data_IF_993731415206
#
_entry.id   IF_993731415206
#
_cell.length_a   1.000
_cell.length_b   1.000
_cell.length_c   1.000
_cell.angle_alpha   90.00
_cell.angle_beta   90.00
_cell.angle_gamma   90.00
#
_symmetry.space_group_name_H-M   'P 1'
#
loop_
_entity.id
_entity.type
_entity.pdbx_description
1 polymer ?
#
# COMPACT_ATOMS: atom_id res chain seq x y z
N UNK A 1 -2.90 39.15 -16.91
CA UNK A 1 -3.50 38.50 -15.80
C UNK A 1 -2.76 40.01 -15.18
N UNK A 2 -3.61 40.54 -14.42
CA UNK A 2 -3.06 41.66 -13.15
C UNK A 2 -2.45 40.61 -11.93
N UNK A 3 -1.37 41.54 -11.81
CA UNK A 3 -0.99 40.74 -10.51
C UNK A 3 -1.43 40.95 -8.54
N UNK A 4 -2.80 41.87 -9.14
CA UNK A 4 -4.24 41.78 -7.94
C UNK A 4 -4.68 40.66 -8.04
N UNK A 5 -5.11 39.84 -9.08
CA UNK A 5 -6.28 38.97 -9.27
C UNK A 5 -5.56 37.64 -8.12
N UNK A 6 -4.15 37.59 -9.10
CA UNK A 6 -3.74 36.48 -8.11
C UNK A 6 -3.58 36.59 -6.57
N UNK A 7 -2.75 37.72 -6.13
CA UNK A 7 -3.06 38.55 -4.94
C UNK A 7 -4.20 38.29 -3.76
N UNK A 8 -5.53 38.46 -4.47
CA UNK A 8 -6.96 38.64 -3.62
C UNK A 8 -7.11 36.63 -3.90
N UNK A 9 -7.08 36.40 -5.05
CA UNK A 9 -7.30 34.74 -4.95
C UNK A 9 -6.38 33.85 -4.09
N UNK A 10 -4.67 34.38 -3.49
CA UNK A 10 -4.10 33.51 -2.70
C UNK A 10 -4.54 34.15 -1.43
N UNK A 11 -4.97 34.97 -1.03
CA UNK A 11 -5.51 35.66 0.21
C UNK A 11 -6.56 34.81 1.17
N UNK A 12 -7.79 35.02 -0.17
CA UNK A 12 -9.00 34.04 -0.32
C UNK A 12 -8.67 32.81 0.34
N UNK A 13 -7.74 32.26 -0.21
CA UNK A 13 -7.14 30.63 0.01
C UNK A 13 -6.71 30.82 1.07
N UNK A 14 -6.27 31.54 2.05
CA UNK A 14 -5.35 31.34 2.99
C UNK A 14 -6.03 31.94 4.28
N UNK A 15 -7.39 32.65 3.98
CA UNK A 15 -8.24 32.76 5.33
C UNK A 15 -8.98 31.34 5.46
N UNK A 16 -8.69 30.64 5.02
CA UNK A 16 -9.29 28.77 5.72
C UNK A 16 -8.15 28.16 6.29
N UNK A 17 -7.00 28.01 5.82
CA UNK A 17 -5.87 27.80 6.45
C UNK A 17 -5.23 27.62 7.58
N UNK A 18 -5.39 26.29 7.93
CA UNK A 18 -4.30 25.90 9.63
C UNK A 18 -3.32 26.63 9.44
N UNK A 19 -2.72 26.86 8.47
CA UNK A 19 -1.25 27.63 8.93
C UNK A 19 -0.91 28.90 7.22
N UNK A 20 -0.99 29.82 7.66
CA UNK A 20 -1.52 30.78 6.78
C UNK A 20 0.21 30.88 6.44
N UNK A 21 1.07 31.43 6.76
CA UNK A 21 2.41 31.31 6.24
C UNK A 21 2.78 30.37 5.74
N UNK A 22 2.69 29.35 6.34
CA UNK A 22 3.38 27.67 5.15
C UNK A 22 2.65 27.26 4.04
N UNK A 23 1.31 27.96 3.98
CA UNK A 23 0.77 27.84 2.54
C UNK A 23 1.11 29.19 1.67
N UNK A 24 1.33 30.15 2.13
CA UNK A 24 1.37 31.26 1.14
C UNK A 24 3.16 30.75 0.71
N UNK A 25 4.21 30.67 1.71
CA UNK A 25 5.22 30.41 1.09
C UNK A 25 5.21 29.08 -0.10
N UNK A 26 4.70 28.06 0.39
CA UNK A 26 4.22 26.82 -0.57
C UNK A 26 3.88 27.36 -1.99
N UNK A 27 2.53 28.51 -1.75
CA UNK A 27 2.18 28.66 -2.91
C UNK A 27 3.06 29.74 -3.98
N UNK A 28 3.82 30.47 -3.37
CA UNK A 28 4.74 31.47 -3.90
C UNK A 28 5.88 30.57 -4.86
N UNK A 29 6.46 29.90 -3.89
CA UNK A 29 7.52 28.67 -4.44
C UNK A 29 6.78 27.43 -5.41
N UNK A 30 5.75 27.11 -5.63
CA UNK A 30 5.31 26.20 -6.54
C UNK A 30 4.97 27.70 -7.99
N UNK A 31 4.15 28.72 -7.46
CA UNK A 31 4.09 29.95 -8.93
C UNK A 31 5.40 30.30 -8.95
N UNK A 32 6.62 30.34 -8.27
CA UNK A 32 7.92 30.34 -9.06
C UNK A 32 8.39 29.53 -9.99
N UNK A 33 8.01 27.76 -9.65
CA UNK A 33 8.59 27.48 -10.62
C UNK A 33 7.39 26.56 -11.89
N UNK A 34 6.67 27.63 -12.45
CA UNK A 34 5.48 27.48 -13.00
C UNK A 34 5.75 28.81 -14.17
N UNK A 35 5.43 28.45 -15.54
CA UNK A 35 5.54 29.42 -16.23
C UNK A 35 3.65 30.23 -15.73
N UNK A 36 3.97 31.28 -16.29
CA UNK A 36 2.69 32.19 -15.64
C UNK A 36 1.29 31.65 -15.95
N UNK A 37 1.65 31.17 -17.78
CA UNK A 37 0.43 30.62 -18.39
C UNK A 37 0.36 28.82 -18.04
N UNK A 38 0.40 28.91 -17.00
CA UNK A 38 0.29 26.88 -16.48
C UNK A 38 -1.04 26.98 -16.38
N UNK A 39 -1.51 25.66 -17.06
CA UNK A 39 -3.10 25.40 -16.58
C UNK A 39 -3.44 25.18 -15.06
N UNK A 40 -2.30 25.08 -13.99
CA UNK A 40 -2.31 25.18 -12.54
C UNK A 40 -2.32 26.68 -12.33
N UNK A 41 -1.18 27.80 -12.96
CA UNK A 41 -1.71 29.23 -12.49
C UNK A 41 -2.96 29.46 -13.02
N UNK A 42 -3.35 28.76 -14.16
CA UNK A 42 -5.05 29.08 -14.49
C UNK A 42 -6.16 28.95 -13.61
N UNK A 43 -5.84 27.49 -13.16
CA UNK A 43 -6.79 26.95 -12.57
C UNK A 43 -6.89 27.61 -10.97
N UNK A 44 -5.92 28.39 -10.70
CA UNK A 44 -5.64 28.81 -8.79
C UNK A 44 -6.12 30.19 -9.29
N UNK A 45 -6.28 31.01 -9.99
CA UNK A 45 -7.39 32.11 -10.46
C UNK A 45 -8.65 31.68 -10.56
N UNK A 46 -8.89 31.21 -11.48
CA UNK A 46 -10.45 30.61 -12.01
C UNK A 46 -11.14 29.95 -11.04
N UNK A 47 -10.64 28.77 -9.98
CA UNK A 47 -11.00 27.28 -9.54
C UNK A 47 -10.68 28.40 -7.82
N UNK A 48 -11.19 28.77 -6.94
CA UNK A 48 -11.31 29.28 -5.70
C UNK A 48 -10.74 27.90 -4.74
N UNK A 49 -11.39 26.42 -4.88
CA UNK A 49 -11.04 25.48 -4.42
C UNK A 49 -10.01 24.87 -4.43
N UNK A 50 -9.43 25.31 -6.08
CA UNK A 50 -8.15 24.62 -5.76
C UNK A 50 -7.36 25.32 -5.85
N UNK A 51 -7.16 26.91 -5.82
CA UNK A 51 -6.75 27.29 -4.98
C UNK A 51 -6.33 27.39 -2.84
N UNK A 52 -7.62 26.86 -2.28
CA UNK A 52 -7.71 26.81 -1.17
C UNK A 52 -7.36 25.23 -0.54
N UNK A 53 -7.48 24.12 -1.42
CA UNK A 53 -6.90 22.73 -1.47
C UNK A 53 -5.48 23.46 -1.61
N UNK A 54 -4.58 23.43 -2.78
CA UNK A 54 -3.32 23.65 -2.63
C UNK A 54 -3.14 24.62 -1.35
N UNK A 55 -3.74 25.41 -0.75
CA UNK A 55 -3.58 25.96 0.87
C UNK A 55 -3.09 25.10 1.77
N UNK A 56 -4.40 24.27 1.37
CA UNK A 56 -4.23 23.08 2.54
C UNK A 56 -3.23 22.23 2.89
N UNK A 57 -2.72 21.91 1.68
CA UNK A 57 -1.76 20.97 1.37
C UNK A 57 -0.18 21.49 1.71
N UNK A 58 -0.03 23.06 1.54
CA UNK A 58 1.12 23.68 1.82
C UNK A 58 0.91 23.24 3.30
N UNK A 59 -0.10 23.87 3.67
CA UNK A 59 -0.29 24.02 5.63
C UNK A 59 0.00 22.71 5.91
N UNK A 60 -0.73 21.25 5.53
CA UNK A 60 -1.00 20.10 6.18
C UNK A 60 0.34 19.05 6.21
N UNK A 61 0.69 19.26 4.73
CA UNK A 61 1.92 18.19 4.20
C UNK A 61 2.80 18.73 4.14
N UNK A 62 3.94 18.52 4.82
CA UNK A 62 5.40 18.60 3.72
C UNK A 62 5.70 17.73 2.93
N UNK A 63 5.46 16.60 3.41
CA UNK A 63 5.26 15.49 2.12
C UNK A 63 4.69 15.90 0.68
N UNK A 64 3.81 16.08 0.81
CA UNK A 64 2.87 16.39 -0.73
C UNK A 64 3.41 17.87 -1.07
N UNK A 65 3.82 18.49 0.11
CA UNK A 65 4.76 20.15 -0.74
C UNK A 65 6.04 20.10 -0.94
N UNK A 66 6.58 18.96 -0.81
CA UNK A 66 7.83 19.14 -1.59
C UNK A 66 7.80 17.91 -2.34
N UNK A 67 6.62 17.08 -2.76
CA UNK A 67 6.70 16.34 -4.10
C UNK A 67 5.95 17.45 -5.02
N UNK A 68 5.13 18.23 -4.66
CA UNK A 68 4.50 19.28 -5.74
C UNK A 68 5.86 20.02 -6.02
N UNK A 69 6.84 20.74 -5.03
CA UNK A 69 7.39 21.73 -5.39
C UNK A 69 8.50 20.96 -6.41
N UNK A 70 8.93 20.25 -6.10
CA UNK A 70 9.89 19.15 -6.86
C UNK A 70 9.21 18.77 -8.58
N UNK A 71 7.98 18.73 -8.69
CA UNK A 71 7.47 18.32 -9.84
C UNK A 71 5.96 18.86 -10.06
N UNK A 72 5.52 20.43 -10.32
CA UNK A 72 4.67 21.36 -9.83
C UNK A 72 3.85 21.48 -10.95
N UNK A 73 4.00 20.66 -12.28
CA UNK A 73 2.99 19.56 -13.47
C UNK A 73 2.19 19.07 -12.72
N UNK A 74 2.66 18.29 -11.63
CA UNK A 74 1.57 17.12 -11.36
C UNK A 74 0.78 17.36 -10.82
N UNK A 75 0.47 19.02 -10.38
CA UNK A 75 -0.78 19.97 -10.05
C UNK A 75 -1.85 19.80 -11.12
N UNK A 76 -1.68 19.69 -12.09
CA UNK A 76 -3.01 19.18 -13.52
C UNK A 76 -3.31 18.02 -13.16
N UNK A 77 -3.08 16.86 -12.29
CA UNK A 77 -3.21 15.41 -11.97
C UNK A 77 -5.05 15.77 -11.10
N UNK A 78 -4.78 17.04 -10.52
CA UNK A 78 -5.65 17.48 -9.62
C UNK A 78 -6.89 18.01 -9.86
N UNK A 79 -7.01 18.55 -11.20
CA UNK A 79 -7.49 19.50 -12.23
C UNK A 79 -8.58 18.33 -12.86
N UNK A 80 -8.70 17.43 -13.38
CA UNK A 80 -9.13 16.51 -14.32
C UNK A 80 -10.55 16.46 -13.63
N UNK A 81 -12.04 16.02 -14.33
CA UNK A 81 -13.13 15.97 -14.27
C UNK A 81 -13.61 14.79 -12.99
N UNK A 82 -12.77 13.40 -13.11
CA UNK A 82 -12.84 12.44 -11.87
C UNK A 82 -12.35 13.31 -10.25
N UNK A 83 -11.87 14.32 -10.51
CA UNK A 83 -10.92 14.89 -9.57
C UNK A 83 -9.80 14.59 -8.48
N UNK A 84 -9.88 14.90 -7.20
CA UNK A 84 -9.15 14.22 -6.28
C UNK A 84 -10.12 13.18 -5.72
N UNK A 85 -11.08 13.54 -5.38
CA UNK A 85 -12.19 12.44 -5.08
C UNK A 85 -13.13 11.00 -6.11
N UNK A 86 -12.19 11.04 -7.24
CA UNK A 86 -12.26 9.83 -7.72
C UNK A 86 -11.67 8.75 -7.22
N UNK A 87 -12.50 7.21 -6.54
CA UNK A 87 -11.74 6.42 -6.25
C UNK A 87 -11.49 5.06 -7.39
N UNK A 88 -10.34 4.54 -7.33
CA UNK A 88 -9.82 3.68 -8.78
C UNK A 88 -9.72 2.40 -7.76
N UNK A 89 -10.34 1.25 -8.49
CA UNK A 89 -9.63 -0.22 -8.03
C UNK A 89 -8.26 -0.60 -8.82
N UNK A 90 -7.40 -1.84 -8.74
CA UNK A 90 -6.16 -2.21 -8.98
C UNK A 90 -6.33 -2.32 -10.39
N UNK A 91 -7.19 -2.80 -10.92
CA UNK A 91 -7.12 -2.76 -12.35
C UNK A 91 -7.25 -1.09 -13.51
N UNK A 92 -7.95 0.02 -12.42
CA UNK A 92 -7.53 0.77 -13.03
C UNK A 92 -6.18 1.97 -13.28
N UNK A 93 -5.43 1.26 -11.83
CA UNK A 93 -4.50 1.35 -11.45
C UNK A 93 -3.22 1.00 -13.29
N UNK A 94 -3.88 -0.36 -12.96
CA UNK A 94 -2.95 -1.12 -13.98
C UNK A 94 -2.98 -0.78 -15.49
N UNK A 95 -4.32 -0.39 -16.05
CA UNK A 95 -4.44 0.56 -16.84
C UNK A 95 -3.87 1.49 -17.34
N UNK A 96 -4.09 2.69 -16.03
CA UNK A 96 -3.13 3.61 -16.49
C UNK A 96 -1.41 3.51 -16.52
N UNK A 97 -1.16 2.67 -15.70
CA UNK A 97 0.06 1.91 -15.80
C UNK A 97 0.49 1.50 -16.85
N UNK A 98 -0.46 0.15 -17.76
CA UNK A 98 0.48 0.06 -18.76
C UNK A 98 -0.08 1.24 -19.81
N UNK A 99 -0.66 2.07 -19.92
CA UNK A 99 -0.86 2.88 -21.08
C UNK A 99 1.04 4.15 -20.55
N UNK A 100 0.96 4.17 -19.45
CA UNK A 100 2.16 5.05 -19.14
C UNK A 100 3.49 4.49 -19.90
N UNK A 101 3.74 3.42 -19.65
CA UNK A 101 4.66 2.13 -20.16
C UNK A 101 4.66 2.08 -21.67
N UNK A 102 3.71 2.05 -22.14
CA UNK A 102 3.70 1.84 -23.96
C UNK A 102 4.43 2.34 -24.62
N UNK A 103 4.57 3.53 -24.44
CA UNK A 103 5.19 4.31 -25.62
C UNK A 103 6.92 4.39 -25.42
N UNK A 104 6.95 3.35 -24.21
CA UNK A 104 8.46 3.06 -23.78
C UNK A 104 8.72 1.88 -24.44
N UNK A 105 10.41 1.82 -24.79
CA UNK A 105 10.78 0.14 -25.16
C UNK A 105 11.73 0.04 -24.05
N UNK A 106 12.58 0.93 -23.15
CA UNK A 106 13.48 0.52 -22.48
C UNK A 106 12.90 0.15 -21.13
N UNK A 107 13.41 -1.44 -20.19
CA UNK A 107 12.40 -0.97 -19.09
C UNK A 107 12.69 -0.59 -17.80
N UNK A 108 14.25 0.59 -17.87
CA UNK A 108 14.02 0.94 -17.24
C UNK A 108 13.32 2.57 -17.00
N UNK A 109 13.04 2.69 -18.40
CA UNK A 109 12.82 4.05 -18.45
C UNK A 109 10.81 3.70 -18.38
N UNK A 110 10.15 2.36 -18.50
CA UNK A 110 9.04 2.15 -18.23
C UNK A 110 9.13 2.12 -16.39
N UNK A 111 10.11 1.77 -16.04
CA UNK A 111 9.96 1.75 -14.50
C UNK A 111 9.55 2.61 -14.21
N UNK A 112 10.53 3.94 -14.69
CA UNK A 112 10.50 5.39 -14.33
C UNK A 112 9.20 5.89 -14.49
N UNK A 113 8.75 5.86 -15.57
CA UNK A 113 7.32 6.06 -15.49
C UNK A 113 6.00 5.48 -14.91
N UNK A 114 6.47 4.52 -14.53
CA UNK A 114 5.41 3.89 -13.38
C UNK A 114 6.09 4.88 -11.41
N UNK A 115 7.23 4.73 -11.81
CA UNK A 115 7.70 6.22 -10.71
C UNK A 115 6.61 7.26 -10.66
N UNK A 116 7.06 7.92 -11.53
CA UNK A 116 5.70 9.11 -11.90
C UNK A 116 4.62 8.87 -11.31
N UNK A 117 3.61 8.04 -12.09
CA UNK A 117 2.53 7.64 -11.80
C UNK A 117 2.09 7.43 -10.41
N UNK A 118 2.96 6.59 -9.36
CA UNK A 118 3.15 6.52 -8.89
C UNK A 118 2.74 7.99 -7.37
N UNK A 119 3.67 8.62 -8.07
CA UNK A 119 3.93 9.97 -6.96
C UNK A 119 2.61 10.97 -7.43
N UNK A 120 2.63 11.05 -8.87
CA UNK A 120 0.64 11.48 -9.12
C UNK A 120 -0.50 10.89 -8.28
N UNK A 121 -0.20 9.78 -7.78
CA UNK A 121 -1.43 9.33 -7.10
C UNK A 121 -1.45 9.62 -5.69
N UNK A 122 -0.40 9.64 -5.85
CA UNK A 122 0.13 9.90 -3.87
C UNK A 122 -0.31 11.23 -3.81
N UNK A 123 -0.09 12.55 -4.66
CA UNK A 123 -0.78 13.66 -4.62
C UNK A 123 -2.39 13.71 -4.35
N UNK A 124 -2.56 12.87 -5.82
CA UNK A 124 -4.07 12.95 -5.74
C UNK A 124 -5.02 12.20 -4.58
N UNK A 125 -4.52 11.09 -3.76
CA UNK A 125 -4.93 10.40 -2.92
C UNK A 125 -4.49 11.25 -1.74
N UNK A 126 -3.32 11.63 -1.37
CA UNK A 126 -3.26 12.55 -0.24
C UNK A 126 -4.22 14.43 0.08
N UNK A 127 -4.09 14.98 -1.55
CA UNK A 127 -4.78 16.12 -1.40
C UNK A 127 -6.48 15.23 -0.88
N UNK A 128 -7.16 14.42 -1.75
CA UNK A 128 -8.40 13.83 -1.22
C UNK A 128 -8.49 13.90 0.67
N UNK A 129 -7.33 13.24 1.04
CA UNK A 129 -7.22 12.95 2.78
C UNK A 129 -7.12 14.05 3.08
N UNK A 130 -6.43 15.39 2.98
CA UNK A 130 -6.35 16.23 3.71
C UNK A 130 -7.70 17.45 3.62
N UNK A 131 -8.40 16.93 2.22
CA UNK A 131 -9.42 17.74 2.30
C UNK A 131 -10.90 17.08 2.84
N UNK A 132 -10.37 15.70 3.72
CA UNK A 132 -11.57 15.44 4.32
C UNK A 132 -12.42 14.62 3.15
N UNK A 133 -12.06 15.10 2.43
CA UNK A 133 -12.87 14.01 1.35
C UNK A 133 -13.45 12.16 1.38
N UNK A 134 -12.24 11.98 2.07
CA UNK A 134 -12.30 10.32 2.01
C UNK A 134 -12.02 10.27 3.77
N UNK A 135 -12.68 9.23 4.06
CA UNK A 135 -12.41 8.43 5.75
C UNK A 135 -11.20 7.74 5.21
N UNK A 136 -10.73 7.66 6.74
CA UNK A 136 -9.52 6.08 6.80
C UNK A 136 -9.46 4.88 6.11
N UNK A 137 -10.24 4.67 5.84
CA UNK A 137 -10.60 3.16 5.10
C UNK A 137 -10.34 3.38 3.77
N UNK A 138 -10.77 4.71 3.39
CA UNK A 138 -11.12 4.61 1.82
C UNK A 138 -9.74 5.31 1.42
N UNK A 139 -9.14 6.01 2.33
CA UNK A 139 -7.53 6.29 2.00
C UNK A 139 -6.20 4.88 2.01
N UNK A 140 -6.71 4.23 2.63
CA UNK A 140 -5.66 3.28 2.81
C UNK A 140 -6.08 1.97 2.09
N UNK A 141 -7.57 1.96 1.72
CA UNK A 141 -7.78 1.10 0.37
C UNK A 141 -7.39 1.82 -0.80
N UNK A 142 -7.61 3.31 -1.05
CA UNK A 142 -6.87 3.80 -2.29
C UNK A 142 -5.10 3.44 -2.41
N UNK A 143 -4.95 3.57 -1.17
CA UNK A 143 -2.88 3.24 -1.47
C UNK A 143 -2.69 1.72 -1.74
N UNK A 144 -3.57 0.77 -0.68
CA UNK A 144 -3.02 -0.46 -1.24
C UNK A 144 -3.95 -0.78 -2.93
N UNK A 145 -4.86 -0.47 -3.89
CA UNK A 145 -5.05 -0.69 -4.69
C UNK A 145 -4.04 0.03 -5.82
N UNK A 146 -3.20 1.23 -5.25
CA UNK A 146 -2.51 1.73 -6.14
C UNK A 146 -1.19 0.97 -6.31
N UNK A 147 -0.91 0.40 -4.93
CA UNK A 147 0.22 -0.88 -5.28
C UNK A 147 0.07 -1.80 -5.37
N UNK A 148 -1.04 -2.64 -5.45
CA UNK A 148 -1.53 -3.62 -6.15
C UNK A 148 -1.64 -2.90 -8.35
N UNK A 149 -2.03 -2.47 -8.22
CA UNK A 149 -1.70 -1.84 -9.90
C UNK A 149 -0.66 -1.60 -10.34
N UNK A 150 0.22 -1.16 -9.55
CA UNK A 150 1.92 -1.08 -9.78
C UNK A 150 2.73 -2.37 -9.98
N UNK A 151 2.35 -3.49 -9.00
CA UNK A 151 3.25 -4.36 -8.44
C UNK A 151 2.70 -5.12 -10.02
N UNK A 152 1.43 -4.94 -10.77
CA UNK A 152 1.19 -6.12 -11.61
C UNK A 152 1.96 -5.26 -12.74
N UNK A 153 1.69 -3.99 -12.89
CA UNK A 153 2.54 -3.57 -13.82
C UNK A 153 3.93 -3.50 -14.19
N UNK A 154 4.77 -3.38 -12.89
CA UNK A 154 6.40 -3.79 -12.75
C UNK A 154 6.37 -5.70 -12.94
N UNK A 155 5.70 -6.46 -12.99
CA UNK A 155 5.81 -7.86 -12.64
C UNK A 155 5.41 -7.65 -14.50
N UNK A 156 4.64 -7.26 -15.14
CA UNK A 156 4.52 -7.14 -16.96
C UNK A 156 5.89 -6.68 -17.30
N UNK A 157 6.11 -5.41 -16.70
CA UNK A 157 7.68 -5.15 -16.97
C UNK A 157 9.02 -5.92 -17.43
N UNK A 158 8.61 -6.92 -15.99
CA UNK A 158 9.99 -7.52 -16.02
C UNK A 158 9.78 -8.77 -16.29
N UNK A 159 8.40 -9.62 -16.52
CA UNK A 159 8.36 -10.55 -17.31
C UNK A 159 8.72 -10.47 -18.90
N UNK A 160 8.32 -9.23 -19.90
CA UNK A 160 8.89 -8.99 -20.97
C UNK A 160 9.93 -8.93 -21.19
N UNK A 161 10.68 -7.99 -20.24
CA UNK A 161 12.30 -8.14 -19.86
C UNK A 161 13.32 -9.19 -19.77
N UNK A 162 12.78 -10.14 -18.91
CA UNK A 162 13.42 -11.48 -18.79
C UNK A 162 12.98 -12.38 -19.50
N UNK A 163 11.85 -12.29 -20.87
CA UNK A 163 11.22 -13.36 -21.63
C UNK A 163 10.69 -14.10 -20.56
N UNK A 164 10.30 -14.38 -19.38
CA UNK A 164 9.88 -15.47 -18.67
C UNK A 164 8.40 -14.68 -18.70
N UNK A 165 7.72 -16.16 -18.94
CA UNK A 165 6.33 -15.87 -18.84
C UNK A 165 6.18 -15.96 -17.19
N UNK A 166 4.49 -14.98 -17.40
CA UNK A 166 4.38 -14.78 -15.68
C UNK A 166 3.63 -16.23 -15.22
N UNK A 167 2.88 -16.99 -16.14
CA UNK A 167 1.79 -18.81 -15.66
C UNK A 167 2.99 -19.16 -15.13
N UNK A 168 2.10 -19.87 -13.98
CA UNK A 168 2.43 -20.67 -13.08
C UNK A 168 3.56 -19.67 -12.03
N UNK A 169 3.00 -18.76 -11.66
CA UNK A 169 3.97 -17.33 -11.14
C UNK A 169 3.19 -16.41 -10.58
N UNK A 170 2.90 -16.20 -9.33
CA UNK A 170 2.20 -15.62 -8.47
C UNK A 170 2.81 -15.01 -7.44
N UNK A 171 2.52 -13.89 -7.11
CA UNK A 171 2.87 -12.47 -6.13
C UNK A 171 1.74 -12.65 -5.15
N UNK A 172 1.94 -13.10 -4.06
CA UNK A 172 0.61 -12.74 -2.51
C UNK A 172 1.09 -12.10 -1.97
N UNK A 173 0.61 -10.82 -1.77
CA UNK A 173 0.49 -9.74 -0.58
C UNK A 173 0.02 -10.48 0.56
N UNK A 174 0.81 -9.72 1.16
CA UNK A 174 0.86 -10.04 3.13
C UNK A 174 0.81 -8.67 3.70
N UNK A 175 0.28 -9.21 5.42
CA UNK A 175 0.48 -7.90 6.08
C UNK A 175 -0.68 -6.64 5.61
N UNK A 176 -0.33 -5.00 5.88
CA UNK A 176 -1.19 -4.25 5.16
C UNK A 176 -1.77 -4.44 3.89
N UNK A 177 -0.41 -4.89 2.84
CA UNK A 177 -1.35 -4.70 1.64
C UNK A 177 -2.46 -6.00 1.37
N UNK A 178 -1.84 -7.10 1.53
CA UNK A 178 -3.03 -7.91 2.09
C UNK A 178 -4.29 -7.75 2.57
N UNK A 179 -4.65 -7.19 3.54
CA UNK A 179 -5.23 -6.55 3.90
C UNK A 179 -6.19 -5.66 3.80
N UNK A 180 -5.31 -4.80 2.27
CA UNK A 180 -6.14 -3.59 1.82
C UNK A 180 -5.70 -2.17 3.10
N UNK A 181 -4.73 -2.13 3.74
CA UNK A 181 -4.55 -1.08 5.08
C UNK A 181 -3.72 -0.51 4.74
N UNK A 182 -2.64 -0.57 3.47
CA UNK A 182 -1.09 0.60 3.48
C UNK A 182 -1.53 1.69 3.58
N UNK A 183 -0.54 2.37 4.29
CA UNK A 183 -0.41 3.65 4.26
C UNK A 183 0.87 4.38 3.65
N UNK A 184 1.27 5.58 4.01
CA UNK A 184 1.95 6.41 2.51
C UNK A 184 3.52 5.86 3.04
N UNK A 185 3.58 5.76 3.73
CA UNK A 185 4.80 4.86 4.36
C UNK A 185 5.37 3.37 4.63
N UNK A 186 4.63 2.73 4.20
CA UNK A 186 4.19 1.17 4.38
C UNK A 186 5.60 0.73 3.25
N UNK A 187 6.05 -0.97 4.00
CA UNK A 187 6.49 -1.52 2.93
C UNK A 187 5.24 -2.38 2.82
N UNK A 188 5.99 -3.01 1.46
CA UNK A 188 4.83 -4.56 0.83
C UNK A 188 5.05 -5.59 1.16
N UNK A 189 5.04 -6.30 2.16
CA UNK A 189 5.26 -7.63 2.42
C UNK A 189 4.57 -8.87 1.70
N UNK A 190 5.79 -9.43 0.53
CA UNK A 190 5.30 -9.74 -1.05
C UNK A 190 5.72 -11.44 -0.78
N UNK A 191 5.28 -12.37 -0.95
CA UNK A 191 5.66 -13.94 -1.17
C UNK A 191 5.33 -14.03 -2.63
N UNK A 192 6.35 -15.06 -3.28
CA UNK A 192 6.56 -15.60 -4.37
C UNK A 192 5.99 -16.99 -4.26
N UNK A 193 5.13 -17.29 -5.30
CA UNK A 193 4.88 -18.87 -5.19
C UNK A 193 4.62 -19.10 -6.95
N UNK A 194 5.36 -20.62 -6.85
CA UNK A 194 5.35 -20.69 -8.30
C UNK A 194 4.97 -22.24 -8.53
N UNK A 195 4.64 -23.08 -9.53
CA UNK A 195 3.93 -24.21 -9.81
C UNK A 195 4.86 -25.09 -9.71
N UNK A 196 6.42 -24.88 -10.36
CA UNK A 196 7.77 -24.99 -10.10
C UNK A 196 8.74 -23.99 -9.58
N UNK A 197 9.56 -24.10 -9.15
CA UNK A 197 10.84 -23.60 -8.55
C UNK A 197 12.09 -23.73 -9.84
N UNK A 198 12.37 -22.57 -10.71
CA UNK A 198 13.38 -22.63 -11.46
C UNK A 198 13.79 -21.37 -11.72
N UNK A 199 14.98 -21.43 -12.34
CA UNK A 199 15.99 -20.30 -12.61
C UNK A 199 15.34 -18.99 -12.93
N UNK A 200 14.18 -19.07 -14.07
CA UNK A 200 13.87 -18.20 -14.47
C UNK A 200 12.34 -17.90 -13.91
N UNK A 201 11.65 -18.36 -12.85
CA UNK A 201 10.87 -17.44 -11.85
C UNK A 201 11.47 -16.98 -10.79
N UNK A 202 12.76 -17.33 -10.49
CA UNK A 202 13.90 -16.91 -9.55
C UNK A 202 14.41 -15.40 -9.99
N UNK A 203 14.86 -15.22 -11.45
CA UNK A 203 15.24 -14.29 -11.97
C UNK A 203 14.13 -13.04 -12.21
N UNK A 204 12.72 -13.93 -12.17
CA UNK A 204 11.71 -12.64 -12.53
C UNK A 204 11.35 -11.99 -11.21
N UNK A 205 11.11 -12.62 -10.03
CA UNK A 205 11.34 -12.31 -8.84
C UNK A 205 12.27 -11.25 -8.16
N UNK A 206 13.34 -11.75 -8.42
CA UNK A 206 14.57 -10.85 -8.49
C UNK A 206 14.29 -9.33 -9.06
N UNK A 207 14.03 -9.19 -10.38
CA UNK A 207 13.27 -8.15 -11.10
C UNK A 207 12.27 -7.20 -10.49
N UNK A 208 11.45 -8.29 -10.31
CA UNK A 208 10.00 -7.49 -9.74
C UNK A 208 10.56 -6.56 -8.34
N UNK A 209 11.57 -7.40 -7.67
CA UNK A 209 11.83 -7.00 -6.52
C UNK A 209 13.09 -5.92 -6.20
N UNK A 210 13.60 -5.69 -7.40
CA UNK A 210 14.32 -4.77 -8.16
C UNK A 210 13.81 -3.53 -8.39
N UNK A 211 12.45 -3.90 -9.43
CA UNK A 211 11.85 -3.00 -10.10
C UNK A 211 10.78 -2.13 -9.19
N UNK A 212 10.89 -2.49 -8.08
CA UNK A 212 9.97 -2.31 -6.77
C UNK A 212 10.69 -1.47 -6.07
N UNK A 213 12.41 -1.60 -5.45
CA UNK A 213 12.71 -1.02 -4.59
C UNK A 213 14.00 -0.17 -4.80
N UNK A 214 14.85 -0.50 -6.49
CA UNK A 214 15.60 0.61 -6.61
C UNK A 214 15.23 1.73 -6.61
N UNK A 215 15.92 2.75 -6.36
CA UNK A 215 16.13 3.78 -6.55
C UNK A 215 16.25 4.88 -7.37
N UNK A 216 15.93 5.72 -8.38
CA UNK A 216 16.35 6.93 -9.04
C UNK A 216 16.52 7.72 -8.99
N UNK A 217 16.42 8.59 -10.19
CA UNK A 217 15.97 10.27 -9.70
C UNK A 217 14.50 10.60 -9.81
N UNK A 218 13.30 9.32 -10.56
CA UNK A 218 12.19 9.80 -10.00
C UNK A 218 11.92 8.85 -8.54
N UNK A 219 12.86 8.74 -7.76
CA UNK A 219 12.56 8.00 -6.49
C UNK A 219 12.39 6.22 -6.43
N UNK A 220 11.63 5.99 -5.63
CA UNK A 220 11.29 4.27 -5.86
C UNK A 220 10.02 4.16 -5.46
N UNK A 221 9.72 2.85 -5.70
CA UNK A 221 8.07 2.59 -6.23
C UNK A 221 7.81 2.19 -4.49
N UNK A 222 8.34 0.92 -4.00
CA UNK A 222 7.83 0.45 -2.53
C UNK A 222 9.57 -0.32 -2.16
N UNK A 223 9.31 -0.23 -0.82
CA UNK A 223 10.57 -0.91 -0.03
C UNK A 223 9.69 -2.24 -0.23
N UNK A 224 10.38 -3.01 -0.53
CA UNK A 224 9.82 -4.81 -0.38
C UNK A 224 10.57 -5.46 0.72
N UNK A 225 9.40 -6.13 1.40
CA UNK A 225 9.43 -7.14 2.58
C UNK A 225 9.37 -8.58 2.18
N UNK A 226 10.44 -9.41 2.34
CA UNK A 226 10.39 -10.80 1.75
C UNK A 226 10.23 -11.79 2.84
N UNK A 227 10.03 -11.27 4.19
CA UNK A 227 10.36 -12.11 5.56
C UNK A 227 9.49 -13.18 5.86
N UNK A 228 7.97 -13.08 5.48
CA UNK A 228 7.04 -13.97 5.52
C UNK A 228 6.97 -14.75 4.71
N UNK A 229 8.47 -15.33 3.53
CA UNK A 229 8.11 -16.71 3.06
C UNK A 229 8.87 -17.95 3.99
N UNK A 230 8.59 -19.32 3.43
CA UNK A 230 8.61 -20.01 4.04
C UNK A 230 9.96 -20.10 4.41
N UNK A 231 10.87 -20.61 5.90
CA UNK A 231 11.76 -19.98 6.49
C UNK A 231 12.67 -18.64 6.64
N UNK A 232 11.72 -17.71 6.23
CA UNK A 232 12.16 -16.45 6.62
C UNK A 232 13.18 -16.08 5.08
N UNK A 233 14.09 -15.15 5.93
CA UNK A 233 15.37 -15.32 5.22
C UNK A 233 16.12 -15.89 4.38
N UNK A 234 16.28 -17.29 4.99
CA UNK A 234 17.33 -18.48 4.79
C UNK A 234 16.27 -19.01 3.80
N UNK A 235 14.76 -19.14 3.27
CA UNK A 235 14.08 -19.42 2.21
C UNK A 235 14.40 -19.33 1.30
N UNK A 236 13.88 -20.22 0.16
CA UNK A 236 14.27 -19.75 -1.43
C UNK A 236 12.89 -18.43 -1.61
N UNK A 237 13.66 -17.49 -2.43
CA UNK A 237 12.77 -16.54 -3.02
C UNK A 237 11.25 -16.54 -3.67
N UNK A 238 11.32 -18.03 -4.69
CA UNK A 238 10.22 -18.14 -4.75
C UNK A 238 10.17 -19.87 -4.26
N UNK A 239 8.68 -19.70 -3.34
CA UNK A 239 8.21 -21.45 -3.12
C UNK A 239 7.23 -21.67 -4.61
N UNK A 240 7.83 -23.40 -4.53
CA UNK A 240 7.31 -24.20 -5.11
C UNK A 240 5.88 -24.29 -3.97
N UNK A 241 4.38 -24.27 -5.10
CA UNK A 241 3.21 -24.28 -4.18
C UNK A 241 3.33 -26.04 -3.41
N UNK A 242 4.06 -27.25 -3.83
CA UNK A 242 3.84 -28.37 -2.88
C UNK A 242 4.61 -28.16 -1.75
N UNK A 243 5.86 -27.46 -2.00
CA UNK A 243 6.44 -27.03 -1.08
C UNK A 243 6.55 -26.73 -0.07
N UNK A 244 5.69 -24.90 -0.12
CA UNK A 244 5.27 -24.38 0.53
C UNK A 244 4.13 -25.20 1.60
N UNK A 245 3.12 -26.01 1.14
CA UNK A 245 1.86 -26.54 1.89
C UNK A 245 2.96 -27.61 2.45
N UNK A 246 3.74 -28.28 2.55
CA UNK A 246 4.54 -29.14 3.17
C UNK A 246 5.27 -28.60 4.39
N UNK A 247 5.56 -27.63 4.02
CA UNK A 247 6.08 -26.19 5.16
C UNK A 247 5.02 -26.30 5.89
N UNK A 248 3.58 -25.75 5.55
CA UNK A 248 3.03 -25.24 6.51
C UNK A 248 2.17 -26.62 7.29
N UNK A 249 2.20 -27.52 7.40
CA UNK A 249 1.67 -28.95 7.14
C UNK A 249 2.51 -29.19 8.88
N UNK A 250 4.02 -29.09 8.39
CA UNK A 250 5.08 -29.99 9.39
C UNK A 250 6.13 -28.86 9.92
N UNK A 251 6.28 -27.83 9.11
CA UNK A 251 7.45 -26.67 10.10
C UNK A 251 7.29 -24.92 10.53
N UNK A 252 5.54 -24.87 9.74
CA UNK A 252 5.37 -23.47 10.16
C UNK A 252 4.44 -23.26 11.67
N UNK A 253 5.46 -21.82 12.14
CA UNK A 253 5.13 -21.24 13.02
C UNK A 253 4.01 -20.61 13.62
N UNK A 254 3.02 -20.73 14.55
CA UNK A 254 2.19 -20.36 14.72
C UNK A 254 1.61 -18.38 14.24
N UNK A 255 2.68 -17.93 14.09
CA UNK A 255 2.83 -16.63 14.11
C UNK A 255 2.99 -16.30 11.97
N UNK A 256 3.36 -17.40 11.61
CA UNK A 256 3.20 -17.61 9.70
C UNK A 256 2.09 -17.67 9.62
N UNK A 257 0.60 -18.77 10.06
CA UNK A 257 0.09 -18.56 10.27
C UNK A 257 -1.01 -17.63 10.58
N UNK A 258 -0.43 -16.91 11.32
CA UNK A 258 -1.39 -16.11 11.54
C UNK A 258 -1.16 -14.90 10.44
N UNK A 259 -0.10 -14.56 10.19
CA UNK A 259 0.56 -13.82 9.01
C UNK A 259 -0.10 -14.33 7.77
N UNK A 260 -0.90 -15.30 7.33
CA UNK A 260 -1.64 -16.21 6.29
C UNK A 260 -3.05 -15.78 6.39
N UNK A 261 -3.40 -15.33 7.36
CA UNK A 261 -4.83 -14.83 7.45
C UNK A 261 -5.14 -13.37 6.25
N UNK A 262 -3.92 -13.04 6.24
CA UNK A 262 -4.04 -11.15 5.65
C UNK A 262 -3.87 -11.98 4.27
N UNK A 263 -3.75 -13.10 3.73
CA UNK A 263 -3.02 -13.04 2.31
C UNK A 263 -3.62 -12.97 0.90
N UNK A 264 -3.24 -12.27 0.06
CA UNK A 264 -4.21 -12.23 -0.99
C UNK A 264 -3.13 -12.53 -2.25
N UNK A 265 -3.60 -13.22 -3.42
CA UNK A 265 -3.34 -12.84 -4.51
C UNK A 265 -3.51 -11.69 -5.44
N UNK A 266 -1.85 -10.78 -5.43
CA UNK A 266 -2.16 -9.97 -6.10
C UNK A 266 -1.55 -9.37 -7.75
N UNK A 267 -0.94 -10.21 -7.90
CA UNK A 267 -0.36 -10.19 -9.51
C UNK A 267 0.41 -11.72 -9.88
N UNK A 268 0.56 -11.80 -11.23
CA UNK A 268 1.03 -13.12 -11.97
C UNK A 268 0.04 -13.96 -12.21
N UNK A 269 -0.24 -15.07 -11.98
CA UNK A 269 -1.45 -16.00 -12.30
C UNK A 269 -1.95 -16.38 -10.93
N UNK A 270 -3.11 -15.33 -11.14
CA UNK A 270 -4.40 -15.49 -10.24
C UNK A 270 -4.94 -16.83 -9.76
N UNK A 271 -4.72 -17.59 -10.38
CA UNK A 271 -5.48 -19.02 -10.49
C UNK A 271 -4.24 -20.02 -9.36
N UNK A 272 -3.37 -19.75 -9.84
CA UNK A 272 -2.25 -20.34 -8.65
C UNK A 272 -2.28 -19.75 -7.82
N UNK A 273 -1.94 -18.63 -7.19
CA UNK A 273 -2.45 -17.71 -6.42
C UNK A 273 -3.59 -18.08 -5.34
N UNK A 274 -4.66 -17.89 -5.71
CA UNK A 274 -5.92 -18.06 -5.34
C UNK A 274 -5.83 -19.95 -4.44
N UNK A 275 -5.48 -20.91 -6.03
CA UNK A 275 -5.37 -22.14 -5.47
C UNK A 275 -4.11 -22.39 -4.21
N UNK A 276 -3.42 -21.90 -3.95
CA UNK A 276 -2.39 -22.07 -3.31
C UNK A 276 -3.31 -21.55 -1.99
N UNK A 277 -3.46 -20.18 -1.75
CA UNK A 277 -4.54 -19.72 -0.50
C UNK A 277 -5.71 -20.92 0.06
N UNK A 278 -6.20 -21.15 -0.70
CA UNK A 278 -7.55 -21.77 -0.54
C UNK A 278 -6.87 -23.90 -0.57
N UNK A 279 -6.07 -24.48 -0.94
CA UNK A 279 -4.93 -25.25 -0.28
C UNK A 279 -4.18 -25.07 1.27
N UNK A 280 -3.75 -23.93 1.47
CA UNK A 280 -3.19 -23.49 2.46
C UNK A 280 -4.20 -23.52 3.57
N UNK A 281 -5.88 -22.69 3.69
CA UNK A 281 -6.61 -22.79 4.48
C UNK A 281 -6.83 -23.76 5.59
N UNK A 282 -6.74 -24.55 5.23
CA UNK A 282 -7.36 -25.69 6.34
C UNK A 282 -6.02 -25.62 7.09
N UNK A 283 -4.82 -25.48 6.58
CA UNK A 283 -3.81 -25.44 7.51
C UNK A 283 -3.19 -24.44 8.35
N UNK A 284 -4.21 -23.53 8.07
CA UNK A 284 -3.66 -22.49 9.15
C UNK A 284 -5.08 -22.56 10.65
N UNK A 285 -5.58 -23.45 10.54
CA UNK A 285 -6.44 -23.84 11.78
C UNK A 285 -6.36 -24.91 12.62
N UNK A 286 -6.26 -25.33 13.29
CA UNK A 286 -6.16 -27.02 13.74
C UNK A 286 -5.62 -26.39 15.76
N UNK A 287 -5.19 -25.76 15.82
CA UNK A 287 -4.58 -25.44 17.03
C UNK A 287 -6.01 -25.14 18.41
N UNK A 288 -6.03 -25.85 19.27
CA UNK A 288 -7.16 -25.28 20.08
C UNK A 288 -6.78 -23.95 20.56
N UNK A 289 -8.28 -23.41 21.05
CA UNK A 289 -8.25 -21.82 21.04
C UNK A 289 -7.43 -21.67 22.33
N UNK A 290 -7.50 -22.24 23.45
CA UNK A 290 -6.48 -21.95 24.47
C UNK A 290 -4.54 -21.58 24.04
N UNK A 291 -4.32 -22.45 22.76
CA UNK A 291 -2.98 -22.57 22.46
C UNK A 291 -3.14 -21.50 21.87
N UNK A 292 -3.57 -21.22 20.58
CA UNK A 292 -3.68 -19.85 19.82
C UNK A 292 -3.66 -18.91 20.62
N UNK A 293 -4.22 -18.46 21.73
CA UNK A 293 -4.30 -17.46 22.54
C UNK A 293 -2.90 -17.11 23.06
N UNK A 294 -2.51 -18.40 24.23
CA UNK A 294 -1.33 -18.18 24.53
C UNK A 294 -0.22 -17.76 23.64
N UNK A 295 -0.19 -18.58 22.50
CA UNK A 295 0.86 -17.72 21.31
C UNK A 295 0.49 -16.42 21.23
N UNK A 296 -1.16 -16.08 20.97
CA UNK A 296 -0.75 -14.44 20.22
C UNK A 296 -0.46 -13.65 21.54
N UNK A 297 -0.14 -14.30 22.77
CA UNK A 297 0.10 -13.61 23.93
C UNK A 297 1.38 -13.46 24.37
N UNK A 298 2.06 -14.33 24.05
CA UNK A 298 3.70 -14.43 23.80
C UNK A 298 4.13 -13.49 22.50
N UNK A 299 3.24 -13.27 21.92
CA UNK A 299 3.89 -12.13 20.47
C UNK A 299 3.68 -10.98 21.29
N UNK A 300 2.47 -10.73 21.77
CA UNK A 300 2.27 -9.60 22.37
C UNK A 300 3.49 -8.73 23.12
N UNK A 301 3.53 -9.81 24.20
CA UNK A 301 4.33 -9.73 25.10
C UNK A 301 5.78 -9.46 25.24
N UNK A 302 6.06 -10.28 23.88
CA UNK A 302 7.99 -9.86 23.32
C UNK A 302 7.80 -8.46 22.42
N UNK A 303 6.79 -8.25 22.25
CA UNK A 303 6.85 -6.57 21.46
C UNK A 303 6.98 -5.70 22.45
N UNK A 304 5.98 -5.96 23.26
CA UNK A 304 5.95 -4.76 24.38
C UNK A 304 7.22 -4.82 25.33
N UNK A 305 7.91 -5.78 25.72
CA UNK A 305 9.43 -6.03 26.47
C UNK A 305 10.31 -5.51 25.78
N UNK A 306 10.37 -5.35 24.21
CA UNK A 306 10.80 -5.03 23.32
C UNK A 306 10.90 -3.17 23.29
N UNK A 307 10.06 -2.62 23.75
CA UNK A 307 9.37 -1.30 23.72
C UNK A 307 9.97 -0.62 25.14
N UNK A 308 9.30 -1.38 26.02
CA UNK A 308 9.93 -0.92 27.64
C UNK A 308 11.56 -0.95 27.51
N UNK A 309 12.74 -1.77 26.74
CA UNK A 309 13.48 -2.29 26.77
C UNK A 309 14.71 -0.65 26.37
N UNK A 310 13.72 -0.26 25.21
CA UNK A 310 13.68 0.67 24.50
C UNK A 310 13.13 2.52 25.14
N UNK A 311 12.97 2.54 26.13
CA UNK A 311 12.48 3.40 27.07
C UNK A 311 10.90 3.73 26.76
N UNK A 312 10.35 3.28 25.82
CA UNK A 312 8.81 3.15 25.63
C UNK A 312 7.73 2.89 25.79
N UNK A 313 7.60 3.08 27.01
CA UNK A 313 6.75 2.76 28.19
C UNK A 313 5.16 2.72 28.13
N UNK A 314 5.15 3.62 27.43
CA UNK A 314 3.74 4.62 27.25
C UNK A 314 3.18 3.30 25.45
N UNK A 315 4.09 2.78 25.41
CA UNK A 315 3.82 2.33 23.87
C UNK A 315 4.19 3.35 23.00
N UNK A 316 3.44 2.81 21.24
CA UNK A 316 3.35 4.14 20.31
C UNK A 316 2.02 3.54 19.78
N UNK A 317 1.71 4.44 18.48
CA UNK A 317 0.58 4.68 18.17
C UNK A 317 0.82 2.99 16.81
N UNK A 318 1.42 2.06 16.69
CA UNK A 318 1.35 1.15 16.04
C UNK A 318 1.60 -0.24 17.08
N UNK A 319 2.37 0.06 18.16
CA UNK A 319 2.99 -0.97 19.40
C UNK A 319 2.78 -0.72 20.16
N UNK A 320 2.57 -1.72 21.12
CA UNK A 320 1.94 -1.54 22.75
C UNK A 320 0.42 -1.81 23.20
N UNK A 321 -0.02 -1.19 24.53
CA UNK A 321 -1.40 -1.28 25.18
C UNK A 321 -2.12 -0.44 24.12
N UNK A 322 -3.17 -0.92 23.67
CA UNK A 322 -4.51 -0.32 22.97
C UNK A 322 -3.61 0.14 21.70
N UNK A 323 -2.88 -0.19 20.84
CA UNK A 323 -2.49 0.24 19.67
C UNK A 323 -2.67 -0.58 18.71
N UNK A 324 -2.59 -0.09 17.26
CA UNK A 324 -3.13 -0.97 16.18
C UNK A 324 -2.91 -2.22 16.22
N UNK A 325 -1.62 -2.84 16.45
CA UNK A 325 -1.04 -4.12 16.84
C UNK A 325 -1.89 -4.99 17.98
N UNK A 326 -2.53 -4.07 18.65
CA UNK A 326 -3.02 -5.07 19.47
C UNK A 326 -4.69 -5.69 18.99
N UNK A 327 -5.34 -4.75 18.24
CA UNK A 327 -6.52 -4.74 17.30
C UNK A 327 -6.60 -6.03 16.54
N UNK A 328 -5.07 -5.78 15.61
CA UNK A 328 -4.47 -7.01 14.55
C UNK A 328 -4.86 -7.96 15.18
N UNK A 329 -4.10 -7.96 16.38
CA UNK A 329 -3.69 -9.63 17.21
C UNK A 329 -5.33 -10.28 17.33
N UNK A 330 -5.81 -9.34 18.10
CA UNK A 330 -6.91 -9.69 18.49
C UNK A 330 -8.03 -10.58 17.46
N UNK A 331 -8.39 -9.52 16.67
CA UNK A 331 -8.91 -9.86 15.31
C UNK A 331 -8.23 -11.60 14.47
N UNK A 332 -6.72 -10.98 14.78
CA UNK A 332 -6.80 -12.68 14.21
C UNK A 332 -6.67 -13.57 15.32
N UNK A 333 -6.75 -13.80 16.68
CA UNK A 333 -6.77 -14.30 17.26
C UNK A 333 -8.25 -14.83 17.02
N UNK A 334 -8.89 -14.24 16.81
CA UNK A 334 -10.45 -14.86 16.87
C UNK A 334 -10.70 -15.20 15.73
N UNK A 335 -10.34 -14.78 14.49
CA UNK A 335 -10.36 -15.33 13.14
C UNK A 335 -9.34 -17.00 13.05
N UNK A 336 -8.22 -17.13 13.83
CA UNK A 336 -7.50 -18.69 13.93
C UNK A 336 -8.28 -19.40 15.23
N UNK A 337 -8.88 -18.92 15.77
CA UNK A 337 -9.20 -19.76 16.95
C UNK A 337 -10.97 -20.41 16.85
N UNK A 338 -11.55 -19.62 15.61
CA UNK A 338 -13.13 -19.86 15.32
C UNK A 338 -13.26 -20.29 13.43
N UNK A 339 -12.06 -20.00 13.14
CA UNK A 339 -12.41 -19.54 11.63
C UNK A 339 -12.45 -20.93 11.22
N UNK A 340 -12.19 -22.08 11.81
CA UNK A 340 -12.35 -23.44 11.06
C UNK A 340 -13.72 -24.06 11.38
N UNK A 341 -14.49 -23.58 12.08
CA UNK A 341 -15.87 -24.28 12.46
C UNK A 341 -17.12 -22.45 11.56
N UNK A 342 -16.53 -21.38 11.66
CA UNK A 342 -17.12 -20.11 11.67
C UNK A 342 -16.78 -19.63 10.10
N UNK A 343 -16.49 -19.63 9.44
CA UNK A 343 -15.53 -19.67 8.00
C UNK A 343 -16.22 -18.12 7.73
N UNK A 344 -17.58 -17.30 7.82
CA UNK A 344 -18.01 -16.15 7.62
C UNK A 344 -17.38 -15.05 8.42
N UNK A 345 -16.69 -15.67 9.45
CA UNK A 345 -15.92 -14.35 9.72
C UNK A 345 -14.37 -14.33 9.23
N UNK A 346 -13.94 -14.99 8.61
CA UNK A 346 -12.69 -14.62 7.69
C UNK A 346 -12.83 -13.77 6.61
N UNK A 347 -11.88 -12.59 7.19
CA UNK A 347 -11.90 -11.65 5.98
C UNK A 347 -10.22 -11.43 6.52
N UNK A 348 -9.33 -10.59 5.36
CA UNK A 348 -7.90 -10.43 5.09
C UNK A 348 -8.22 -8.71 6.14
N UNK A 349 -9.00 -7.72 5.51
CA UNK A 349 -9.32 -6.75 5.58
C UNK A 349 -9.77 -6.79 7.55
N UNK A 350 -8.95 -5.48 7.92
CA UNK A 350 -9.25 -5.69 9.79
C UNK A 350 -10.36 -5.33 10.06
N UNK A 351 -10.45 -4.45 9.84
CA UNK A 351 -11.98 -3.49 9.78
C UNK A 351 -13.19 -4.06 9.53
N UNK A 352 -13.40 -5.04 8.38
CA UNK A 352 -14.40 -5.74 7.69
C UNK A 352 -14.43 -7.00 9.03
N UNK A 353 -13.13 -7.51 8.87
CA UNK A 353 -13.07 -9.13 10.29
C UNK A 353 -14.12 -8.29 11.84
N UNK A 354 -13.64 -7.08 11.99
CA UNK A 354 -14.25 -6.67 12.84
C UNK A 354 -15.99 -6.77 13.11
N UNK A 355 -15.74 -6.10 12.01
CA UNK A 355 -17.53 -6.44 11.37
C UNK A 355 -18.35 -7.73 11.49
N UNK A 356 -17.87 -8.19 10.92
CA UNK A 356 -17.68 -9.88 10.53
C UNK A 356 -17.89 -10.58 12.00
N UNK A 357 -16.76 -10.61 12.75
CA UNK A 357 -16.51 -10.52 14.13
C UNK A 357 -18.28 -10.33 15.33
N UNK A 358 -18.06 -8.88 15.22
CA UNK A 358 -19.47 -8.71 15.55
C UNK A 358 -20.49 -9.48 15.26
N UNK A 359 -20.84 -9.00 14.54
CA UNK A 359 -21.94 -10.03 13.54
C UNK A 359 -22.32 -11.23 13.87
N UNK A 360 -21.31 -11.82 14.28
CA UNK A 360 -20.61 -13.64 14.81
C UNK A 360 -21.30 -13.57 16.08
N UNK A 361 -20.89 -12.20 16.84
CA UNK A 361 -21.55 -12.37 18.33
C UNK A 361 -19.99 -13.32 18.96
N UNK A 362 -19.01 -12.77 18.57
CA UNK A 362 -17.41 -13.14 19.09
C UNK A 362 -17.30 -11.64 19.62
N UNK A 363 -17.76 -10.94 19.27
CA UNK A 363 -17.49 -9.28 19.63
C UNK A 363 -18.89 -8.57 19.99
N UNK A 364 -19.02 -8.03 21.05
CA UNK A 364 -19.83 -7.46 21.43
C UNK A 364 -20.79 -6.05 20.76
#
# INVERSE_FOLDING_TARGET
MSSGDLAAAIEAALAGSASPDRALVGITRFLQRLPADSPAVRALLARPRFAQGLATLFAGSPFLGEILLQHPEDAEALLKPDGAAGRRRPSQHLHAALAAVAPLTEPAAQLDALRRLQRIEYLRIGYADLLGLWDLAAVTGQLSALAEGLIRAVLSVCARSEGVSAHGFAVLAMGKLGGGELNYSSDVDLVFVAEHTDDARIRLAQAVVDGLARSTVEGHLYRVDLRLRPWGRTGPLVAGVEGYIEYLRSNARPWERQALLRARAVAGDQALGEGFLWAARPLLFGAAQDAVRRQVAAAKRHIDDGLRARGRDWGEVKSGSGSIRDVEFLVQYLQLAHGATRPEILAPNTPEALRRLRTAGLLP
#
